data_IF_110576133158
#
_entry.id   IF_110576133158
#
_cell.length_a   1.000
_cell.length_b   1.000
_cell.length_c   1.000
_cell.angle_alpha   90.00
_cell.angle_beta   90.00
_cell.angle_gamma   90.00
#
_symmetry.space_group_name_H-M   'P 1'
#
loop_
_entity.id
_entity.type
_entity.pdbx_description
1 polymer ?
#
# COMPACT_ATOMS: atom_id res chain seq x y z
N UNK A 1 23.40 4.86 11.26
CA UNK A 1 22.67 3.32 11.16
C UNK A 1 21.13 4.51 10.78
N UNK A 2 20.74 4.13 9.69
CA UNK A 2 19.13 5.01 9.17
C UNK A 2 18.60 4.17 10.12
N UNK A 3 17.95 5.09 10.79
CA UNK A 3 16.33 4.60 11.41
C UNK A 3 15.08 4.81 10.72
N UNK A 4 14.43 4.09 9.64
CA UNK A 4 13.71 4.21 8.77
C UNK A 4 12.30 4.26 9.96
N UNK A 5 11.66 4.68 9.94
CA UNK A 5 10.48 5.07 10.69
C UNK A 5 9.52 4.74 9.75
N UNK A 6 8.78 3.45 10.10
CA UNK A 6 7.52 3.25 9.17
C UNK A 6 6.41 4.28 9.45
N UNK A 7 6.32 5.13 8.31
CA UNK A 7 4.67 5.53 8.47
C UNK A 7 3.36 4.69 7.82
N UNK A 8 2.80 4.80 8.50
CA UNK A 8 1.60 4.61 8.41
C UNK A 8 0.60 5.02 7.03
N UNK A 9 1.03 3.89 5.67
CA UNK A 9 -0.33 3.95 4.68
C UNK A 9 -1.66 4.23 4.98
N UNK A 10 -2.42 5.79 4.35
CA UNK A 10 -3.39 5.26 4.69
C UNK A 10 -4.38 4.81 3.31
N UNK A 11 -5.76 4.86 3.56
CA UNK A 11 -6.83 3.76 2.46
C UNK A 11 -6.81 4.22 1.35
N UNK A 12 -6.60 5.94 0.91
CA UNK A 12 -6.13 6.67 -0.01
C UNK A 12 -5.09 6.45 -0.76
N UNK A 13 -4.08 6.20 0.29
CA UNK A 13 -3.00 6.09 -0.91
C UNK A 13 -2.68 4.64 -1.18
N UNK A 14 -3.37 3.39 -0.18
CA UNK A 14 -3.35 2.06 -0.81
C UNK A 14 -4.49 2.35 -2.31
N UNK A 15 -4.99 2.28 -1.94
CA UNK A 15 -6.42 2.96 -3.41
C UNK A 15 -6.12 3.01 -4.06
N UNK A 16 -4.92 4.35 -4.74
CA UNK A 16 -4.37 4.93 -5.37
C UNK A 16 -3.48 4.06 -6.07
N UNK A 17 -2.66 3.17 -5.44
CA UNK A 17 -1.72 2.37 -5.62
C UNK A 17 -2.38 1.17 -6.40
N UNK A 18 -3.35 0.72 -6.16
CA UNK A 18 -3.66 -0.69 -6.61
C UNK A 18 -4.75 -0.21 -7.82
N UNK A 19 -5.54 1.02 -7.87
CA UNK A 19 -5.96 1.68 -9.28
C UNK A 19 -4.67 1.79 -10.38
N UNK A 20 -3.24 2.13 -9.98
CA UNK A 20 -2.32 2.96 -10.91
C UNK A 20 -1.27 1.50 -11.05
N UNK A 21 -2.12 0.22 -10.36
CA UNK A 21 -1.45 -0.87 -11.08
C UNK A 21 -2.57 -1.54 -11.93
N UNK A 22 -3.94 -0.96 -12.17
CA UNK A 22 -4.65 -1.74 -13.06
C UNK A 22 -5.69 -2.40 -12.49
N UNK A 23 -5.46 -2.53 -10.66
CA UNK A 23 -7.27 -3.04 -9.85
C UNK A 23 -8.13 -1.96 -10.73
N UNK A 24 -9.56 -2.86 -10.37
CA UNK A 24 -10.91 -2.00 -10.45
C UNK A 24 -11.25 -2.10 -8.87
N UNK A 25 -11.85 -1.13 -8.38
CA UNK A 25 -12.41 -1.07 -7.38
C UNK A 25 -14.23 -1.58 -7.47
N UNK A 26 -14.70 -2.28 -6.67
CA UNK A 26 -16.22 -2.20 -6.53
C UNK A 26 -16.55 -2.10 -5.23
N UNK A 27 -17.01 -1.29 -5.08
CA UNK A 27 -17.56 -0.92 -3.43
C UNK A 27 -18.76 -2.08 -2.77
N UNK A 28 -19.01 -2.48 -2.04
CA UNK A 28 -20.10 -3.12 -1.36
C UNK A 28 -20.34 -2.75 0.02
N UNK A 29 -21.27 -2.90 0.73
CA UNK A 29 -22.12 -2.46 1.94
C UNK A 29 -20.72 -2.70 3.06
N UNK A 30 -19.74 -3.40 3.41
CA UNK A 30 -19.05 -3.76 4.08
C UNK A 30 -17.51 -3.96 3.40
N UNK A 31 -17.52 -4.46 2.59
CA UNK A 31 -16.01 -4.28 1.67
C UNK A 31 -15.77 -3.56 0.57
N UNK A 32 -14.57 -2.78 0.61
CA UNK A 32 -14.11 -2.56 -0.99
C UNK A 32 -13.37 -4.03 -1.51
N UNK A 33 -13.42 -3.87 -2.73
CA UNK A 33 -12.73 -5.18 -3.40
C UNK A 33 -12.32 -4.60 -4.83
N UNK A 34 -10.71 -5.37 -4.71
CA UNK A 34 -10.09 -4.86 -5.76
C UNK A 34 -10.09 -5.62 -6.67
N UNK A 35 -9.91 -5.67 -7.92
CA UNK A 35 -9.69 -7.09 -8.87
C UNK A 35 -8.90 -6.15 -9.86
N UNK A 36 -7.92 -7.53 -10.45
CA UNK A 36 -7.03 -7.16 -11.48
C UNK A 36 -7.59 -8.22 -12.39
N UNK A 37 -8.27 -7.18 -13.80
CA UNK A 37 -8.85 -8.03 -15.11
C UNK A 37 -8.10 -9.26 -15.44
N UNK A 38 -6.12 -9.05 -15.80
CA UNK A 38 -5.51 -9.54 -16.20
C UNK A 38 -4.81 -10.61 -15.49
N UNK A 39 -4.27 -10.84 -14.68
CA UNK A 39 -3.91 -11.50 -13.85
C UNK A 39 -5.14 -12.30 -12.90
N UNK A 40 -6.07 -11.82 -12.20
CA UNK A 40 -7.19 -12.17 -11.54
C UNK A 40 -6.84 -12.00 -10.13
N UNK A 41 -5.99 -11.54 -9.85
CA UNK A 41 -5.48 -11.15 -8.44
C UNK A 41 -6.35 -10.49 -7.78
N UNK A 42 -6.87 -10.63 -6.68
CA UNK A 42 -8.21 -9.77 -5.98
C UNK A 42 -7.44 -9.53 -4.23
N UNK A 43 -7.59 -8.31 -3.82
CA UNK A 43 -7.81 -8.02 -2.63
C UNK A 43 -8.90 -7.05 -2.16
N UNK A 44 -9.16 -7.73 -1.16
CA UNK A 44 -10.78 -7.51 -0.25
C UNK A 44 -9.98 -6.85 1.22
N UNK A 45 -10.75 -5.55 1.29
CA UNK A 45 -10.38 -4.80 2.43
C UNK A 45 -11.91 -4.88 3.05
N UNK A 46 -11.71 -4.53 4.67
CA UNK A 46 -12.75 -3.98 5.43
C UNK A 46 -12.83 -2.52 4.70
N UNK A 47 -14.46 -1.66 5.29
CA UNK A 47 -14.69 -0.73 4.78
C UNK A 47 -13.62 0.24 5.67
N UNK A 48 -13.09 1.06 4.67
CA UNK A 48 -12.03 1.99 5.23
C UNK A 48 -12.34 3.56 5.13
N UNK A 49 -12.75 4.48 6.21
CA UNK A 49 -12.49 5.99 5.99
C UNK A 49 -11.13 6.29 4.95
N UNK A 50 -11.26 7.34 4.07
CA UNK A 50 -10.78 7.87 3.51
C UNK A 50 -9.32 7.63 3.92
N UNK A 51 -8.91 8.90 4.75
CA UNK A 51 -7.57 9.58 5.29
C UNK A 51 -7.63 8.20 6.70
N UNK A 52 -8.25 7.20 6.81
CA UNK A 52 -7.65 5.98 7.82
C UNK A 52 -6.21 5.23 7.20
N UNK A 53 -5.60 5.18 8.29
CA UNK A 53 -4.36 4.32 8.56
C UNK A 53 -4.83 2.86 8.05
N UNK A 54 -4.42 2.11 7.27
CA UNK A 54 -4.73 0.68 6.79
C UNK A 54 -4.06 -0.12 7.99
N UNK A 55 -5.20 -1.18 8.27
CA UNK A 55 -4.24 -2.11 9.73
C UNK A 55 -2.75 -2.68 8.83
N UNK A 56 -2.09 -2.93 9.71
CA UNK A 56 -1.05 -3.40 9.72
C UNK A 56 -1.25 -4.73 8.83
N UNK A 57 -2.26 -5.91 9.08
CA UNK A 57 -2.50 -7.37 8.91
C UNK A 57 -2.73 -6.96 7.14
N UNK A 58 -3.70 -5.81 7.11
CA UNK A 58 -3.93 -5.62 5.40
C UNK A 58 -3.10 -5.60 4.42
N UNK A 59 -2.30 -4.33 4.83
CA UNK A 59 -1.22 -4.64 3.97
C UNK A 59 -0.38 -5.40 4.02
N UNK A 60 0.03 -6.03 5.06
CA UNK A 60 0.60 -7.11 4.51
C UNK A 60 0.51 -8.42 3.69
N UNK A 61 -1.59 -8.55 3.76
CA UNK A 61 -2.13 -9.45 2.54
C UNK A 61 -1.98 -9.02 1.94
N UNK A 62 -2.22 -7.63 1.26
CA UNK A 62 -2.09 -6.73 -0.07
C UNK A 62 -0.83 -7.05 -0.29
N UNK A 63 -0.10 -6.35 0.36
CA UNK A 63 1.91 -6.97 -0.17
C UNK A 63 1.79 -8.19 -0.58
N UNK A 64 1.44 -9.42 0.08
CA UNK A 64 1.71 -10.91 -0.31
C UNK A 64 0.86 -10.97 -1.62
N UNK A 65 -0.28 -10.19 -2.02
CA UNK A 65 -1.06 -10.63 -3.07
C UNK A 65 -0.24 -9.93 -4.31
N UNK A 66 0.07 -9.09 -4.26
CA UNK A 66 0.88 -8.40 -5.02
C UNK A 66 1.97 -8.92 -5.68
N UNK A 67 2.56 -9.45 -4.73
CA UNK A 67 4.20 -10.22 -4.94
C UNK A 67 3.40 -11.51 -5.69
N UNK A 68 2.93 -11.74 -5.16
CA UNK A 68 2.40 -14.07 -5.54
C UNK A 68 2.02 -13.82 -6.96
N UNK A 69 1.24 -12.59 -7.65
CA UNK A 69 0.58 -12.56 -9.09
C UNK A 69 1.86 -11.30 -9.91
N UNK A 70 2.75 -11.00 -9.65
CA UNK A 70 3.59 -10.09 -10.06
C UNK A 70 3.81 -9.17 -10.35
N UNK A 71 2.58 -8.14 -9.63
CA UNK A 71 2.27 -6.91 -9.54
C UNK A 71 3.22 -5.98 -9.37
N UNK A 72 3.76 -6.17 -8.03
CA UNK A 72 4.89 -5.68 -7.58
C UNK A 72 5.67 -6.02 -6.14
N UNK A 73 6.82 -6.02 -6.64
CA UNK A 73 7.71 -6.77 -5.51
C UNK A 73 7.96 -6.50 -3.98
N UNK A 74 7.63 -7.28 -2.69
CA UNK A 74 7.93 -6.81 -1.66
C UNK A 74 8.67 -5.70 -0.80
N UNK A 75 9.63 -5.94 -1.76
CA UNK A 75 11.12 -4.35 -1.41
C UNK A 75 9.95 -3.21 -2.07
N UNK A 76 9.57 -3.42 -3.16
CA UNK A 76 9.02 -2.16 -3.75
C UNK A 76 8.19 -1.96 -3.05
N UNK A 77 7.13 -2.32 -2.72
CA UNK A 77 6.16 -2.23 -1.39
C UNK A 77 6.42 -1.53 -0.33
N UNK A 78 7.57 -1.95 0.39
CA UNK A 78 7.92 -1.83 1.67
C UNK A 78 8.68 -0.65 1.56
N UNK A 79 9.15 0.13 0.41
CA UNK A 79 9.86 1.70 0.08
C UNK A 79 8.68 2.53 0.25
N UNK A 80 7.13 2.37 0.10
CA UNK A 80 6.33 3.13 0.37
C UNK A 80 5.96 3.86 1.49
N UNK A 81 6.87 2.82 2.41
CA UNK A 81 6.42 2.98 3.95
C UNK A 81 7.31 3.83 4.46
N UNK A 82 8.63 4.08 3.44
CA UNK A 82 10.54 5.00 4.22
C UNK A 82 9.53 6.17 3.38
N UNK A 83 9.85 6.98 4.59
CA UNK A 83 10.52 8.60 4.13
C UNK A 83 11.92 8.61 4.13
N UNK A 84 12.45 9.29 3.43
CA UNK A 84 13.88 9.03 3.34
C UNK A 84 14.02 10.33 4.82
N UNK A 85 14.36 9.59 6.05
CA UNK A 85 15.01 10.88 7.17
C UNK A 85 16.56 11.62 6.92
N UNK A 86 16.22 12.70 6.17
CA UNK A 86 17.32 13.46 6.37
C UNK A 86 17.76 14.07 7.28
N UNK A 87 18.70 13.54 7.98
CA UNK A 87 19.30 14.00 9.39
C UNK A 87 19.98 15.44 8.81
N UNK A 88 19.39 16.63 9.96
CA UNK A 88 19.74 18.04 9.43
C UNK A 88 21.37 18.04 9.26
N UNK A 89 22.04 17.10 9.62
CA UNK A 89 23.46 17.39 10.08
C UNK A 89 24.14 17.34 8.78
N UNK A 90 23.54 17.46 7.48
CA UNK A 90 24.36 17.00 6.07
C UNK A 90 24.36 18.70 5.49
N UNK A 91 23.80 19.69 6.02
CA UNK A 91 23.46 21.19 5.33
C UNK A 91 25.03 21.51 5.72
N UNK A 92 26.23 21.80 4.54
CA UNK A 92 27.54 22.14 4.84
C UNK A 92 27.15 24.55 4.68
N UNK A 93 27.79 24.84 5.57
CA UNK A 93 27.77 26.11 5.61
C UNK A 93 27.82 26.43 4.23
#
# INVERSE_FOLDING_TARGET
MLRSTQRNITFAELEKLLLALGFQKVNQLDYSIFQHPATKAMVSLPKYEFEVAVQPLHLNLTRRILDNYGLMSTAAFDGLNQTPSISQDDIPE
#
